data_IF_304945765953
#
_entry.id   IF_304945765953
#
_cell.length_a   1.000
_cell.length_b   1.000
_cell.length_c   1.000
_cell.angle_alpha   90.00
_cell.angle_beta   90.00
_cell.angle_gamma   90.00
#
_symmetry.space_group_name_H-M   'P 1'
#
loop_
_entity.id
_entity.type
_entity.pdbx_description
1 polymer ?
#
# COMPACT_ATOMS: atom_id res chain seq x y z
N UNK A 1 8.56 -7.87 -2.63
CA UNK A 1 8.34 -6.91 -1.21
C UNK A 1 9.31 -6.13 0.00
N UNK A 2 9.49 -7.82 0.18
CA UNK A 2 10.10 -7.88 2.04
C UNK A 2 11.74 -7.12 1.83
N UNK A 3 12.21 -7.96 0.53
CA UNK A 3 13.64 -7.47 -0.17
C UNK A 3 13.65 -6.12 -0.53
N UNK A 4 12.71 -5.43 -1.35
CA UNK A 4 12.85 -3.76 -1.25
C UNK A 4 13.12 -2.99 0.05
N UNK A 5 12.13 -3.29 0.64
CA UNK A 5 11.91 -2.70 2.08
C UNK A 5 13.07 -3.06 2.96
N UNK A 6 13.78 -3.96 2.67
CA UNK A 6 14.97 -4.22 3.37
C UNK A 6 16.64 -3.39 2.89
N UNK A 7 16.49 -2.87 1.65
CA UNK A 7 17.46 -2.39 0.86
C UNK A 7 17.19 -0.63 0.94
N UNK A 8 16.05 -0.38 1.28
CA UNK A 8 15.76 0.73 2.12
C UNK A 8 16.90 1.35 2.91
N UNK A 9 17.40 2.99 3.02
CA UNK A 9 17.89 3.42 4.41
C UNK A 9 16.68 4.10 4.98
N UNK A 10 15.63 4.29 4.86
CA UNK A 10 14.75 5.31 5.69
C UNK A 10 13.97 4.68 6.20
N UNK A 11 13.59 5.17 7.58
CA UNK A 11 13.02 4.51 8.68
C UNK A 11 11.47 4.35 8.32
N UNK A 12 11.16 4.99 7.74
CA UNK A 12 9.86 5.39 7.31
C UNK A 12 9.71 4.88 5.99
N UNK A 13 8.61 4.17 5.38
CA UNK A 13 8.37 3.50 3.68
C UNK A 13 7.19 3.96 3.49
N UNK A 14 7.16 4.58 2.56
CA UNK A 14 5.92 4.94 1.59
C UNK A 14 6.02 3.95 0.25
N UNK A 15 5.15 2.94 0.30
CA UNK A 15 4.65 1.98 -0.53
C UNK A 15 3.96 2.54 -1.98
N UNK A 16 4.31 2.32 -2.68
CA UNK A 16 3.21 2.47 -3.96
C UNK A 16 3.33 1.01 -5.13
N UNK A 17 2.48 0.93 -6.10
CA UNK A 17 2.49 -0.46 -7.09
C UNK A 17 2.83 0.53 -8.41
N UNK A 18 3.84 -0.12 -9.34
CA UNK A 18 3.96 0.45 -10.58
C UNK A 18 3.35 1.27 -11.27
N UNK A 19 2.21 1.05 -11.16
CA UNK A 19 0.96 1.79 -12.00
C UNK A 19 0.14 2.74 -11.22
N UNK A 20 0.93 3.10 -10.79
CA UNK A 20 0.23 4.60 -9.30
C UNK A 20 1.58 6.11 -10.12
N UNK A 21 0.78 6.74 -10.56
CA UNK A 21 1.51 8.40 -10.76
C UNK A 21 0.90 8.58 -9.82
N UNK A 22 1.62 9.30 -8.86
CA UNK A 22 1.60 10.40 -7.59
C UNK A 22 1.17 11.62 -8.04
N UNK A 23 0.33 12.48 -7.16
CA UNK A 23 0.39 13.74 -7.15
C UNK A 23 1.89 14.39 -6.54
N UNK A 24 2.41 15.74 -6.70
CA UNK A 24 3.25 16.58 -6.34
C UNK A 24 3.74 16.43 -4.64
N UNK A 25 2.64 16.27 -4.24
CA UNK A 25 2.93 16.75 -2.41
C UNK A 25 2.61 14.97 -1.93
N UNK A 26 2.44 13.90 -3.09
CA UNK A 26 2.47 12.68 -2.04
C UNK A 26 2.93 12.63 -0.74
N UNK A 27 4.31 12.33 -1.52
CA UNK A 27 4.83 11.82 -0.12
C UNK A 27 4.94 13.19 1.19
N UNK A 28 4.75 14.48 0.66
CA UNK A 28 4.99 15.28 1.83
C UNK A 28 3.30 15.49 2.76
N UNK A 29 2.33 14.37 1.96
CA UNK A 29 1.30 14.33 2.22
C UNK A 29 1.07 13.18 3.57
N UNK A 30 1.90 12.25 3.31
CA UNK A 30 1.90 11.08 3.91
C UNK A 30 2.92 11.53 5.37
N UNK A 31 4.26 11.93 5.05
CA UNK A 31 4.75 12.54 6.34
C UNK A 31 3.89 13.44 7.42
N UNK A 32 3.40 14.24 6.78
CA UNK A 32 2.40 14.85 7.44
C UNK A 32 1.51 14.30 8.33
N UNK A 33 1.56 13.26 8.04
CA UNK A 33 0.00 12.18 8.95
C UNK A 33 0.81 11.25 9.44
N UNK A 34 2.20 10.98 9.52
CA UNK A 34 2.69 10.39 9.93
C UNK A 34 2.76 10.25 11.67
N UNK A 35 2.80 9.39 12.23
CA UNK A 35 2.29 8.93 13.62
C UNK A 35 3.32 7.68 14.49
N UNK A 36 3.48 7.80 15.56
CA UNK A 36 4.24 6.61 15.51
C UNK A 36 3.43 5.57 15.72
N UNK A 37 3.61 4.38 15.70
CA UNK A 37 2.77 3.05 15.68
C UNK A 37 1.68 3.06 14.85
N UNK A 38 1.72 3.70 13.91
CA UNK A 38 0.44 4.03 13.29
C UNK A 38 1.18 3.90 11.21
N UNK A 39 0.33 2.82 10.61
CA UNK A 39 0.55 3.06 9.21
C UNK A 39 -0.85 3.86 8.72
N UNK A 40 -0.51 3.81 7.46
CA UNK A 40 -1.23 5.10 6.75
C UNK A 40 -1.87 4.21 5.30
N UNK A 41 -3.17 4.34 4.92
CA UNK A 41 -3.67 4.30 3.67
C UNK A 41 -4.10 5.46 3.14
N UNK A 42 -3.74 6.13 1.42
CA UNK A 42 -3.87 6.93 1.18
C UNK A 42 -5.07 7.35 0.10
N UNK A 43 -5.54 7.93 -0.71
CA UNK A 43 -6.13 8.67 -1.29
C UNK A 43 -6.08 7.70 -3.00
N UNK A 44 -6.92 7.08 -3.32
CA UNK A 44 -6.88 6.68 -5.03
C UNK A 44 -7.86 7.13 -6.00
N UNK A 45 -7.94 7.53 -6.94
CA UNK A 45 -8.23 7.66 -7.88
C UNK A 45 -8.10 7.05 -9.46
N UNK A 46 -8.48 6.58 -10.13
CA UNK A 46 -8.48 5.61 -11.11
C UNK A 46 -8.77 6.43 -12.35
N UNK A 47 -7.60 6.12 -13.34
CA UNK A 47 -8.10 6.09 -14.78
C UNK A 47 -8.46 4.45 -15.99
N UNK A 48 -9.03 5.14 -16.69
CA UNK A 48 -10.01 4.28 -17.63
C UNK A 48 -8.74 3.59 -18.79
N UNK A 49 -9.25 2.80 -19.37
CA UNK A 49 -8.29 2.24 -20.07
C UNK A 49 -7.88 3.23 -21.55
N UNK A 50 -8.38 3.77 -21.83
CA UNK A 50 -8.59 4.89 -22.95
C UNK A 50 -7.90 6.14 -22.51
N UNK A 51 -7.73 6.80 -21.35
CA UNK A 51 -7.22 7.64 -20.94
C UNK A 51 -6.10 7.14 -20.17
N UNK A 52 -5.94 6.07 -19.84
CA UNK A 52 -4.61 5.44 -19.73
C UNK A 52 -3.48 5.72 -20.85
N UNK A 53 -3.62 4.63 -21.95
CA UNK A 53 -3.10 5.16 -22.93
C UNK A 53 -2.58 6.42 -23.62
N UNK A 54 -3.64 7.11 -23.49
CA UNK A 54 -3.23 8.85 -23.80
C UNK A 54 -2.43 9.25 -22.82
N UNK A 55 -2.23 9.18 -21.74
CA UNK A 55 -1.28 9.36 -20.67
C UNK A 55 0.19 9.25 -20.62
N UNK A 56 -0.05 7.57 -20.95
CA UNK A 56 1.16 6.77 -21.34
C UNK A 56 2.12 7.47 -22.44
N UNK A 57 1.16 7.53 -23.52
CA UNK A 57 2.02 8.12 -24.97
C UNK A 57 1.98 9.89 -24.63
N UNK A 58 1.48 10.36 -23.78
CA UNK A 58 2.11 11.64 -23.60
C UNK A 58 3.01 11.94 -22.82
N UNK A 59 3.01 11.37 -21.69
CA UNK A 59 4.21 11.28 -20.75
C UNK A 59 3.37 12.09 -19.46
N UNK A 60 2.13 12.12 -19.45
CA UNK A 60 1.35 13.04 -18.38
C UNK A 60 1.29 12.94 -17.37
N UNK A 61 2.02 13.53 -16.08
CA UNK A 61 1.93 13.18 -14.85
C UNK A 61 1.27 14.44 -14.05
N UNK A 62 0.50 15.03 -14.38
CA UNK A 62 -0.37 16.07 -13.60
C UNK A 62 -1.64 15.95 -14.14
N UNK A 63 -2.62 15.67 -12.69
CA UNK A 63 -3.55 15.48 -12.80
C UNK A 63 -3.97 16.44 -11.59
N UNK A 64 -5.69 16.54 -11.35
CA UNK A 64 -6.09 17.07 -10.64
C UNK A 64 -7.88 16.68 -10.24
N UNK A 65 -8.52 16.27 -9.67
CA UNK A 65 -9.71 15.93 -9.71
C UNK A 65 -10.86 16.80 -10.83
N UNK A 66 -10.65 17.75 -11.42
CA UNK A 66 -11.20 18.05 -12.22
C UNK A 66 -10.32 17.59 -13.84
N UNK A 67 -9.70 16.31 -13.84
CA UNK A 67 -8.86 16.41 -15.37
C UNK A 67 -9.92 14.99 -15.37
N UNK A 68 -10.03 15.04 -16.86
CA UNK A 68 -11.09 14.54 -17.49
C UNK A 68 -11.15 12.93 -17.40
N UNK A 69 -12.26 11.91 -17.21
CA UNK A 69 -12.18 10.65 -17.47
C UNK A 69 -11.87 10.17 -15.66
N UNK A 70 -11.49 11.11 -14.55
CA UNK A 70 -11.07 10.23 -13.70
C UNK A 70 -12.60 9.39 -13.33
N UNK A 71 -11.91 8.27 -12.51
CA UNK A 71 -13.14 7.51 -11.71
C UNK A 71 -12.73 8.10 -10.09
N UNK A 72 -13.74 7.69 -9.52
CA UNK A 72 -13.92 8.55 -8.08
C UNK A 72 -13.10 9.53 -7.82
N UNK A 73 -13.28 10.82 -8.56
CA UNK A 73 -12.31 12.06 -8.29
C UNK A 73 -12.26 12.63 -7.39
N UNK A 74 -13.79 12.33 -6.45
CA UNK A 74 -13.77 12.90 -4.87
C UNK A 74 -12.25 12.66 -4.13
N UNK A 75 -12.06 11.34 -4.52
CA UNK A 75 -10.14 11.04 -4.23
C UNK A 75 -9.18 11.53 -4.96
N UNK A 76 -8.89 12.36 -5.72
CA UNK A 76 -8.12 13.55 -6.21
C UNK A 76 -8.84 14.54 -6.02
N UNK A 77 -9.58 15.08 -5.17
CA UNK A 77 -9.45 16.49 -4.44
C UNK A 77 -8.54 16.69 -3.07
N UNK A 78 -7.82 17.13 -3.30
CA UNK A 78 -6.39 17.66 -2.28
C UNK A 78 -7.51 18.74 -1.40
N UNK A 79 -7.49 18.58 -0.33
CA UNK A 79 -7.77 20.16 0.77
C UNK A 79 -7.03 19.00 1.78
N UNK A 80 -6.89 20.12 2.30
CA UNK A 80 -6.28 20.08 4.23
C UNK A 80 -7.47 20.45 5.08
N UNK A 81 -8.14 21.32 4.59
CA UNK A 81 -9.36 21.46 5.65
C UNK A 81 -10.15 19.88 5.32
N UNK A 82 -10.36 19.90 4.10
CA UNK A 82 -11.20 18.36 4.05
C UNK A 82 -10.70 17.10 4.87
N UNK A 83 -9.25 17.26 4.69
CA UNK A 83 -8.38 16.37 5.31
C UNK A 83 -8.68 16.08 6.84
N UNK A 84 -8.74 17.63 7.39
CA UNK A 84 -8.64 17.63 9.28
C UNK A 84 -10.24 16.91 9.45
N UNK A 85 -11.22 17.11 8.75
CA UNK A 85 -12.08 16.28 8.90
C UNK A 85 -12.73 15.12 8.90
N UNK A 86 -11.98 14.68 7.43
CA UNK A 86 -11.80 12.99 6.66
C UNK A 86 -10.76 12.27 7.21
N UNK A 87 -9.75 12.35 7.65
CA UNK A 87 -8.87 11.39 7.94
C UNK A 87 -8.80 11.07 9.33
N UNK A 88 -9.31 9.72 9.65
CA UNK A 88 -9.73 9.12 10.47
C UNK A 88 -8.83 7.85 11.07
N UNK A 89 -8.73 7.24 12.00
CA UNK A 89 -8.65 5.76 12.60
C UNK A 89 -9.47 4.75 12.22
N UNK A 90 -9.25 3.94 11.85
CA UNK A 90 -9.98 2.83 11.39
C UNK A 90 -9.30 1.24 12.00
N UNK A 91 -10.42 0.35 12.32
CA UNK A 91 -10.46 -0.75 13.36
C UNK A 91 -10.50 -1.92 11.32
N UNK A 92 -10.99 -1.57 10.98
CA UNK A 92 -11.18 -2.28 9.58
C UNK A 92 -9.69 -2.04 8.47
N UNK A 93 -9.63 -2.95 8.72
CA UNK A 93 -8.42 -3.40 8.17
C UNK A 93 -8.12 -3.84 6.41
N UNK A 94 -9.48 -4.57 5.89
CA UNK A 94 -10.00 -4.22 4.95
C UNK A 94 -10.13 -3.48 3.92
N UNK A 95 -9.53 -2.10 3.83
CA UNK A 95 -9.41 -0.46 3.25
C UNK A 95 -8.24 -0.65 2.99
N UNK A 96 -7.28 -1.26 3.61
CA UNK A 96 -6.04 -1.02 3.02
C UNK A 96 -6.01 -1.58 1.52
N UNK A 97 -4.81 -0.78 0.75
CA UNK A 97 -4.49 -0.75 -0.73
C UNK A 97 -2.95 -0.73 -0.69
N UNK A 98 -2.13 -1.75 -0.92
CA UNK A 98 -0.99 -1.70 -1.07
C UNK A 98 -0.05 -1.16 -2.08
N UNK A 99 -0.93 -0.36 -2.90
CA UNK A 99 -0.75 0.38 -3.91
C UNK A 99 -0.84 1.96 -3.44
N UNK A 100 -0.60 1.81 -2.51
CA UNK A 100 -0.83 3.58 -1.54
C UNK A 100 -0.77 3.51 0.26
N UNK A 101 0.19 2.88 0.59
CA UNK A 101 0.76 2.59 1.92
C UNK A 101 1.89 3.54 2.79
N UNK A 102 1.83 3.79 3.93
CA UNK A 102 3.17 3.92 4.62
C UNK A 102 3.06 3.51 5.67
N UNK A 103 4.25 3.34 6.27
CA UNK A 103 4.24 2.50 7.64
C UNK A 103 5.56 2.70 8.35
N UNK A 104 6.02 2.97 9.74
CA UNK A 104 7.11 2.54 10.11
C UNK A 104 8.00 1.24 9.78
N UNK A 105 9.28 1.86 9.43
CA UNK A 105 10.27 0.26 9.02
C UNK A 105 9.88 -0.79 9.75
N UNK A 106 10.15 -0.23 11.53
CA UNK A 106 10.55 -0.67 12.67
C UNK A 106 9.30 -1.78 12.94
N UNK A 107 7.68 -1.54 12.58
CA UNK A 107 6.47 -2.33 12.76
C UNK A 107 6.13 -3.00 11.56
N UNK A 108 7.18 -2.96 10.29
CA UNK A 108 7.03 -4.03 9.34
C UNK A 108 7.82 -4.97 9.89
N UNK A 109 8.28 -4.85 10.13
CA UNK A 109 10.03 -5.66 10.79
C UNK A 109 9.64 -6.72 11.94
N UNK A 110 8.58 -5.72 13.03
CA UNK A 110 8.57 -6.30 14.22
C UNK A 110 7.28 -7.45 13.84
N UNK A 111 6.38 -7.78 12.73
CA UNK A 111 5.62 -8.41 12.11
C UNK A 111 6.11 -9.52 11.37
N UNK A 112 6.86 -9.14 10.87
CA UNK A 112 7.98 -10.28 10.08
C UNK A 112 7.48 -9.70 8.36
N UNK A 113 7.02 -8.55 8.28
CA UNK A 113 6.91 -8.09 6.80
C UNK A 113 5.76 -8.73 6.38
N UNK A 114 6.09 -8.68 4.91
CA UNK A 114 4.98 -9.38 4.34
C UNK A 114 4.74 -11.19 3.95
N UNK A 115 4.06 -11.84 3.87
CA UNK A 115 4.06 -13.09 4.29
C UNK A 115 4.85 -13.99 2.69
N UNK A 116 5.24 -14.13 2.66
CA UNK A 116 5.93 -14.87 1.47
C UNK A 116 5.54 -16.40 0.53
N UNK A 117 4.67 -16.89 1.63
CA UNK A 117 3.58 -17.74 1.12
C UNK A 117 2.74 -17.38 0.08
N UNK A 118 2.35 -16.39 0.24
CA UNK A 118 0.78 -15.73 -0.35
C UNK A 118 1.50 -15.63 -1.92
N UNK A 119 0.91 -16.42 -3.22
CA UNK A 119 1.81 -16.33 -4.17
C UNK A 119 0.20 -15.84 -4.89
N UNK A 120 0.14 -15.51 -6.54
CA UNK A 120 -0.82 -14.92 -7.26
C UNK A 120 -1.30 -13.20 -6.42
N UNK A 121 -2.24 -13.01 -7.36
CA UNK A 121 -2.99 -12.01 -6.92
C UNK A 121 -3.69 -11.44 -5.48
N UNK A 122 -4.39 -10.69 -4.44
CA UNK A 122 -5.26 -10.35 -3.62
C UNK A 122 -4.87 -10.68 -2.25
N UNK A 123 -5.17 -9.89 -1.36
CA UNK A 123 -5.24 -9.88 0.03
C UNK A 123 -4.10 -10.07 0.99
N UNK A 124 -2.83 -9.79 -0.23
CA UNK A 124 -1.57 -10.18 0.95
C UNK A 124 -1.50 -8.76 1.29
N UNK A 125 -1.78 -7.64 1.46
CA UNK A 125 -1.67 -5.60 1.44
C UNK A 125 -2.48 -6.15 3.39
N UNK A 126 -3.83 -6.73 2.74
CA UNK A 126 -5.15 -6.94 4.42
C UNK A 126 -4.41 -7.84 4.96
N UNK A 127 -3.71 -8.85 4.94
CA UNK A 127 -3.08 -9.52 5.57
C UNK A 127 -2.47 -9.22 6.34
N UNK A 128 -1.00 -8.35 5.85
CA UNK A 128 0.10 -7.79 6.45
C UNK A 128 -0.52 -6.52 7.48
N UNK A 129 -1.93 -6.07 6.61
CA UNK A 129 -2.23 -4.66 7.47
C UNK A 129 -3.20 -5.45 8.96
N UNK A 130 -3.74 -6.06 8.61
CA UNK A 130 -4.54 -7.50 9.69
C UNK A 130 -3.00 -7.57 11.24
N UNK A 131 -1.97 -8.32 10.58
CA UNK A 131 -0.69 -8.59 11.84
C UNK A 131 -0.48 -7.34 12.30
N UNK A 132 -0.35 -6.28 11.42
CA UNK A 132 0.58 -4.86 12.19
C UNK A 132 -1.18 -4.47 12.99
N UNK A 133 -2.11 -4.26 12.76
CA UNK A 133 -3.09 -4.18 13.34
C UNK A 133 -3.03 -5.11 15.04
N UNK A 134 -3.48 -6.50 14.59
CA UNK A 134 -3.13 -7.41 15.78
C UNK A 134 -1.72 -6.96 16.72
N UNK A 135 -0.56 -6.26 16.18
CA UNK A 135 0.67 -5.88 16.84
C UNK A 135 0.24 -4.69 17.38
N UNK A 136 -0.69 -4.16 17.68
CA UNK A 136 -1.09 -2.65 18.03
C UNK A 136 -0.44 -1.40 17.46
N UNK A 137 -0.37 -1.87 16.28
CA UNK A 137 -0.21 -0.38 15.11
C UNK A 137 -1.24 0.16 14.55
N UNK A 138 -1.57 0.87 14.53
CA UNK A 138 -3.05 1.43 14.30
C UNK A 138 -3.25 2.21 12.65
N UNK A 139 -4.55 1.53 11.97
CA UNK A 139 -4.40 2.38 10.51
C UNK A 139 -5.74 3.55 10.84
N UNK A 140 -4.81 4.89 10.07
CA UNK A 140 -5.10 5.57 10.01
C UNK A 140 -5.53 6.11 7.99
N UNK A 141 -6.62 6.13 8.09
CA UNK A 141 -7.21 6.45 6.34
C UNK A 141 -7.11 8.04 6.03
N UNK A 142 -6.04 8.10 5.07
CA UNK A 142 -5.82 10.16 4.94
C UNK A 142 -6.78 9.97 3.84
N UNK A 143 -7.66 10.60 3.19
CA UNK A 143 -8.57 11.46 2.73
C UNK A 143 -8.27 12.83 2.22
N UNK A 144 -8.16 12.99 1.19
CA UNK A 144 -8.14 14.64 0.55
C UNK A 144 -6.40 14.48 0.68
N UNK A 145 -5.87 13.98 1.04
CA UNK A 145 -4.22 14.01 0.65
C UNK A 145 -3.80 13.00 0.63
N UNK A 146 -2.44 12.66 -0.34
CA UNK A 146 -1.71 11.43 -0.47
C UNK A 146 -2.25 10.96 -1.71
N UNK A 147 -2.43 11.61 -2.43
CA UNK A 147 -3.04 10.95 -4.06
C UNK A 147 -2.31 10.56 -5.09
N UNK A 148 -2.98 9.18 -5.45
CA UNK A 148 -2.47 8.65 -6.21
C UNK A 148 -3.50 8.40 -7.57
N UNK A 149 -3.32 8.37 -8.47
CA UNK A 149 -3.64 7.69 -9.81
C UNK A 149 -3.68 6.32 -10.44
N UNK A 150 -4.47 5.52 -10.58
CA UNK A 150 -4.15 4.12 -10.99
C UNK A 150 -4.57 4.30 -12.05
N UNK A 151 -3.45 3.89 -12.92
CA UNK A 151 -3.78 3.25 -14.07
C UNK A 151 -4.06 2.33 -14.60
N UNK A 152 -5.04 2.20 -15.37
CA UNK A 152 -5.61 1.16 -15.81
C UNK A 152 -4.74 -0.19 -16.00
N UNK A 153 -4.97 -1.30 -16.27
CA UNK A 153 -3.88 -2.59 -16.72
C UNK A 153 -5.37 -3.74 -16.22
N UNK A 154 -5.05 -5.03 -17.33
CA UNK A 154 -5.78 -6.05 -16.80
C UNK A 154 -5.77 -6.58 -15.74
N UNK A 155 -7.45 -6.81 -15.24
CA UNK A 155 -7.15 -7.67 -14.22
C UNK A 155 -6.01 -9.40 -14.52
N UNK A 156 -5.46 -9.13 -13.56
CA UNK A 156 -4.39 -10.37 -12.86
C UNK A 156 -5.44 -11.99 -12.55
N UNK A 157 -5.14 -13.16 -12.83
CA UNK A 157 -5.82 -13.99 -12.66
C UNK A 157 -5.96 -14.26 -10.89
N UNK A 158 -7.38 -14.36 -10.59
CA UNK A 158 -7.60 -14.81 -9.48
C UNK A 158 -7.59 -16.45 -8.86
N UNK A 159 -6.87 -17.08 -9.39
CA UNK A 159 -7.08 -18.44 -9.05
C UNK A 159 -6.07 -18.46 -7.45
N UNK A 160 -5.28 -18.24 -6.83
CA UNK A 160 -4.91 -17.36 -5.56
C UNK A 160 -5.29 -16.82 -4.96
N UNK A 161 -7.03 -16.29 -5.48
CA UNK A 161 -7.68 -15.46 -4.20
C UNK A 161 -7.89 -15.66 -3.18
N UNK A 162 -8.93 -17.38 -3.09
CA UNK A 162 -8.82 -17.79 -2.18
C UNK A 162 -8.47 -18.71 -1.21
N UNK A 163 -7.21 -18.54 -1.65
CA UNK A 163 -5.89 -19.29 -0.53
C UNK A 163 -5.73 -18.54 0.29
N UNK A 164 -5.67 -16.82 -0.31
CA UNK A 164 -4.97 -15.84 0.17
C UNK A 164 -5.60 -15.23 1.27
N UNK A 165 -7.43 -15.29 0.45
CA UNK A 165 -8.49 -15.20 1.64
C UNK A 165 -8.28 -15.44 2.98
N UNK A 166 -8.63 -17.20 2.64
CA UNK A 166 -8.24 -17.67 4.27
C UNK A 166 -7.12 -17.62 5.12
N UNK A 167 -5.86 -17.69 4.16
CA UNK A 167 -4.65 -17.29 5.27
C UNK A 167 -5.43 -15.81 6.05
N UNK A 168 -6.13 -14.57 5.30
CA UNK A 168 -6.04 -13.26 5.84
C UNK A 168 -7.02 -13.77 7.22
N UNK A 169 -8.06 -14.46 6.74
CA UNK A 169 -9.26 -14.66 7.49
C UNK A 169 -8.64 -15.56 9.07
N UNK A 170 -7.61 -16.41 8.73
CA UNK A 170 -6.62 -16.80 10.01
C UNK A 170 -6.41 -15.87 11.13
N UNK A 171 -5.44 -15.29 10.16
CA UNK A 171 -4.75 -14.11 10.67
C UNK A 171 -5.80 -13.17 12.15
N UNK A 172 -6.90 -13.29 11.12
CA UNK A 172 -7.93 -12.22 11.97
C UNK A 172 -8.68 -12.88 13.20
N UNK A 173 -8.69 -13.91 13.12
CA UNK A 173 -9.90 -15.24 13.81
C UNK A 173 -8.62 -15.76 15.22
N UNK A 174 -6.88 -15.68 15.11
CA UNK A 174 -5.88 -16.20 16.12
C UNK A 174 -5.20 -15.16 16.23
N UNK A 175 -5.70 -14.00 15.77
CA UNK A 175 -4.90 -12.74 16.26
C UNK A 175 -3.43 -12.81 16.33
N UNK A 176 -2.95 -13.68 15.32
CA UNK A 176 -1.53 -13.18 14.56
C UNK A 176 -0.88 -12.30 14.27
N UNK A 177 0.42 -12.14 14.82
CA UNK A 177 0.68 -11.02 14.83
C UNK A 177 2.15 -10.98 13.87
N UNK A 178 2.77 -12.23 13.88
CA UNK A 178 3.85 -12.57 13.14
C UNK A 178 4.03 -13.44 12.08
N UNK A 179 4.36 -13.23 11.27
CA UNK A 179 4.26 -13.51 10.19
C UNK A 179 6.06 -14.81 9.83
N UNK A 180 5.37 -16.33 10.06
CA UNK A 180 6.59 -17.22 9.99
C UNK A 180 7.47 -17.45 8.38
N UNK A 181 7.24 -16.58 7.74
CA UNK A 181 7.77 -16.86 6.07
C UNK A 181 7.51 -15.67 5.36
N UNK A 182 8.38 -14.92 6.44
CA UNK A 182 8.28 -13.10 5.62
C UNK A 182 9.79 -12.35 5.64
N UNK A 183 9.64 -11.35 5.92
CA UNK A 183 10.89 -10.34 5.96
C UNK A 183 12.53 -11.37 6.19
N UNK A 184 12.17 -11.75 7.40
CA UNK A 184 13.87 -12.67 8.05
C UNK A 184 14.34 -13.98 7.11
N UNK A 185 13.31 -14.52 6.58
CA UNK A 185 13.33 -15.49 5.38
C UNK A 185 13.62 -15.30 4.10
N UNK A 186 13.31 -13.99 4.05
CA UNK A 186 13.53 -13.22 2.07
C UNK A 186 14.90 -12.70 2.16
N UNK A 187 15.84 -12.49 3.10
CA UNK A 187 16.59 -12.06 3.57
C UNK A 187 17.80 -13.06 3.74
N UNK A 188 17.09 -14.30 3.78
CA UNK A 188 18.45 -15.38 4.29
C UNK A 188 18.56 -16.19 3.29
N UNK A 189 17.69 -15.95 2.11
CA UNK A 189 17.81 -16.61 0.64
C UNK A 189 18.32 -15.50 -0.19
N UNK A 190 18.55 -14.45 -0.16
CA UNK A 190 19.12 -13.40 -1.02
C UNK A 190 20.77 -13.67 -0.62
N UNK A 191 20.90 -13.50 0.92
CA UNK A 191 22.51 -14.23 1.35
C UNK A 191 23.08 -15.11 1.00
N UNK A 192 22.31 -16.24 0.43
CA UNK A 192 22.60 -17.58 -0.15
C UNK A 192 23.14 -17.79 -1.31
N UNK A 193 22.31 -16.77 -2.07
CA UNK A 193 21.94 -16.86 -3.53
C UNK A 193 22.88 -15.64 -4.50
N UNK A 194 23.75 -15.03 -3.52
CA UNK A 194 24.79 -13.97 -3.29
C UNK A 194 24.36 -12.73 -4.85
N UNK A 195 23.03 -12.58 -5.36
CA UNK A 195 22.50 -11.90 -6.27
C UNK A 195 22.08 -10.74 -5.66
N UNK A 196 23.10 -9.60 -5.77
CA UNK A 196 22.67 -8.20 -5.28
C UNK A 196 21.92 -7.75 -6.41
N UNK A 197 20.51 -7.66 -6.62
CA UNK A 197 20.17 -6.52 -8.07
C UNK A 197 20.74 -5.05 -7.77
N UNK A 198 22.11 -5.07 -8.62
CA UNK A 198 22.09 -3.74 -8.78
C UNK A 198 21.68 -2.84 -9.96
#
# INVERSE_FOLDING_TARGET
MNYAIAQSAGDYIVQIDGDIVIDRHFIADHLSQMRPHTFLRGSRAGLPEEFTRQVLSEGQIDFTAFSRHLHNRFNALRSHILAFFLCRRSDDVRHVKGCNTSFWKEDFIAVNGYNNDLSGWGHEDIELAARLYNNGTQLRIIKSLAIGYHLYHKLYSRDKEADNLASYEEVIEQKICYCKNGYKEALQEVGRDGKVWR
#
